data_IF_952284665194
#
_entry.id   IF_952284665194
#
_cell.length_a   1.000
_cell.length_b   1.000
_cell.length_c   1.000
_cell.angle_alpha   90.00
_cell.angle_beta   90.00
_cell.angle_gamma   90.00
#
_symmetry.space_group_name_H-M   'P 1'
#
loop_
_entity.id
_entity.type
_entity.pdbx_description
1 polymer ?
#
# COMPACT_ATOMS: atom_id res chain seq x y z
N UNK A 1 -5.97 22.46 -31.40
CA UNK A 1 -5.28 22.10 -29.82
C UNK A 1 -5.25 23.82 -29.13
N UNK A 2 -5.58 23.58 -28.01
CA UNK A 2 -5.83 25.02 -27.09
C UNK A 2 -4.21 25.19 -26.89
N UNK A 3 -4.10 26.61 -26.91
CA UNK A 3 -2.75 27.21 -27.44
C UNK A 3 -2.39 27.40 -25.62
N UNK A 4 -2.80 27.26 -24.95
CA UNK A 4 -2.62 26.42 -23.17
C UNK A 4 -2.56 25.36 -22.52
N UNK A 5 -2.16 24.97 -21.63
CA UNK A 5 -1.85 24.04 -20.65
C UNK A 5 -2.00 24.24 -19.13
N UNK A 6 -2.81 23.14 -19.04
CA UNK A 6 -2.54 23.12 -17.35
C UNK A 6 -2.10 22.21 -16.55
N UNK A 7 -0.84 22.62 -15.40
CA UNK A 7 -0.16 22.11 -14.68
C UNK A 7 -0.66 22.00 -13.31
N UNK A 8 0.02 21.41 -12.56
CA UNK A 8 -0.25 21.02 -10.37
C UNK A 8 0.64 21.02 -10.14
N UNK A 9 1.24 22.31 -9.44
CA UNK A 9 2.45 22.21 -8.59
C UNK A 9 2.28 21.89 -7.44
N UNK A 10 3.05 21.74 -6.35
CA UNK A 10 3.30 21.46 -5.27
C UNK A 10 3.14 23.20 -4.26
N UNK A 11 2.64 23.78 -4.03
CA UNK A 11 2.87 24.80 -3.21
C UNK A 11 3.43 24.86 -2.00
N UNK A 12 2.80 24.29 -1.33
CA UNK A 12 3.51 24.06 0.42
C UNK A 12 2.83 22.62 0.78
N UNK A 13 4.07 22.01 2.01
CA UNK A 13 3.68 20.97 2.34
C UNK A 13 2.76 20.62 3.59
N UNK A 14 1.95 19.72 3.55
CA UNK A 14 0.87 19.29 4.38
C UNK A 14 1.24 19.15 5.27
N UNK A 15 0.45 19.39 6.08
CA UNK A 15 1.06 18.97 8.41
C UNK A 15 0.44 17.74 8.61
N UNK A 16 -0.84 18.11 8.60
CA UNK A 16 -2.27 16.63 8.69
C UNK A 16 -2.87 16.99 7.15
N UNK A 17 -3.78 16.85 7.00
CA UNK A 17 -4.74 16.66 5.71
C UNK A 17 -4.44 17.70 4.33
N UNK A 18 -4.54 17.33 3.29
CA UNK A 18 -4.16 17.52 2.38
C UNK A 18 -5.21 19.05 1.90
N UNK A 19 -5.26 20.33 2.08
CA UNK A 19 -6.30 21.33 1.91
C UNK A 19 -6.24 21.79 0.30
N UNK A 20 -7.76 22.19 0.29
CA UNK A 20 -7.63 22.93 -1.21
C UNK A 20 -7.34 23.62 -1.60
N UNK A 21 -6.51 24.25 -2.22
CA UNK A 21 -5.95 25.77 -2.45
C UNK A 21 -4.55 26.30 -1.86
N UNK A 22 -4.31 25.42 -0.91
CA UNK A 22 -3.03 25.60 0.21
C UNK A 22 -1.67 24.87 -0.16
N UNK A 23 -2.31 23.20 -0.81
CA UNK A 23 -1.10 22.30 -0.81
C UNK A 23 -0.46 22.61 -1.82
N UNK A 24 -1.38 22.78 -3.33
CA UNK A 24 -1.18 23.11 -4.33
C UNK A 24 -2.00 23.92 -5.34
N UNK A 25 -1.22 24.19 -6.17
CA UNK A 25 -1.12 26.03 -7.25
C UNK A 25 -1.29 24.94 -8.59
N UNK A 26 -2.48 25.28 -9.08
CA UNK A 26 -2.42 25.30 -10.50
C UNK A 26 -2.13 26.27 -11.40
N UNK A 27 -1.17 25.97 -12.27
CA UNK A 27 -0.39 26.94 -13.23
C UNK A 27 -0.91 26.82 -14.75
N UNK A 28 -1.12 27.87 -15.63
CA UNK A 28 -1.60 27.94 -16.87
C UNK A 28 0.20 28.23 -17.90
N UNK A 29 0.09 27.59 -18.65
CA UNK A 29 1.34 27.21 -19.57
C UNK A 29 1.20 27.07 -21.19
N UNK A 30 1.89 27.61 -21.65
CA UNK A 30 1.96 28.32 -23.32
C UNK A 30 1.85 26.53 -23.78
N UNK A 31 1.29 26.07 -24.47
CA UNK A 31 1.52 25.04 -25.28
C UNK A 31 2.61 24.16 -25.98
N UNK A 32 3.46 23.40 -25.66
CA UNK A 32 4.42 23.16 -26.81
C UNK A 32 4.01 22.82 -28.29
N UNK A 33 5.06 22.67 -29.09
CA UNK A 33 4.56 22.76 -30.39
C UNK A 33 5.95 21.63 -31.11
N UNK A 34 5.44 20.50 -31.62
CA UNK A 34 6.59 20.09 -32.52
C UNK A 34 7.64 20.55 -32.53
N UNK A 35 7.98 22.23 -33.11
CA UNK A 35 9.13 23.13 -33.39
C UNK A 35 10.12 22.61 -32.05
N UNK A 36 9.56 22.68 -30.81
CA UNK A 36 10.20 22.80 -29.61
C UNK A 36 10.63 21.14 -29.46
N UNK A 37 10.44 20.37 -30.08
CA UNK A 37 11.11 18.79 -29.61
C UNK A 37 12.52 18.80 -30.35
N UNK A 38 13.43 18.03 -29.27
CA UNK A 38 14.68 17.43 -29.58
C UNK A 38 14.71 15.97 -30.44
N UNK A 39 15.43 15.54 -30.83
CA UNK A 39 15.88 14.30 -31.48
C UNK A 39 15.59 13.41 -30.03
N UNK A 40 14.71 12.18 -30.13
CA UNK A 40 13.92 11.36 -28.88
C UNK A 40 13.05 11.66 -28.24
N UNK A 41 12.53 12.82 -28.22
CA UNK A 41 11.41 13.93 -27.36
C UNK A 41 10.07 13.53 -28.26
N UNK A 42 8.88 13.52 -27.38
CA UNK A 42 7.96 13.53 -27.83
C UNK A 42 7.09 14.62 -26.90
N UNK A 43 5.50 15.06 -27.24
CA UNK A 43 4.73 15.54 -26.57
C UNK A 43 3.59 14.64 -26.38
N UNK A 44 3.36 14.23 -24.68
CA UNK A 44 2.96 13.49 -24.23
C UNK A 44 1.41 14.13 -24.05
N UNK A 45 0.32 13.51 -23.92
CA UNK A 45 -0.91 14.28 -23.57
C UNK A 45 -1.38 13.65 -22.44
N UNK A 46 -1.73 13.73 -21.77
CA UNK A 46 -2.46 13.06 -20.21
C UNK A 46 -4.37 12.87 -20.49
N UNK A 47 -4.62 11.43 -20.33
CA UNK A 47 -5.80 11.86 -20.32
C UNK A 47 -6.19 11.43 -19.40
N UNK A 48 -5.61 10.57 -18.05
CA UNK A 48 -5.78 10.19 -16.74
C UNK A 48 -4.62 10.20 -16.22
N UNK A 49 -5.06 10.81 -14.83
CA UNK A 49 -3.48 10.43 -13.83
C UNK A 49 -3.85 9.60 -12.70
N UNK A 50 -3.00 8.53 -12.39
CA UNK A 50 -3.00 8.06 -10.90
C UNK A 50 -2.86 9.05 -9.81
N UNK A 51 -3.74 8.02 -9.32
CA UNK A 51 -4.04 8.89 -7.69
C UNK A 51 -3.46 7.97 -6.65
N UNK A 52 -2.16 7.93 -6.08
CA UNK A 52 -2.01 6.93 -5.06
C UNK A 52 -1.37 7.30 -3.51
N UNK A 53 -1.79 6.43 -2.41
CA UNK A 53 -1.34 7.35 -1.47
C UNK A 53 -0.19 6.95 -1.10
N UNK A 54 0.81 6.70 -1.89
CA UNK A 54 2.21 6.75 -1.84
C UNK A 54 2.30 8.07 -2.07
N UNK A 55 2.29 9.02 -2.38
CA UNK A 55 2.14 10.64 -2.97
C UNK A 55 2.02 11.65 -1.51
N UNK A 56 1.43 10.99 -0.75
CA UNK A 56 1.71 11.77 0.98
C UNK A 56 2.97 11.51 0.86
N UNK A 57 3.60 10.75 0.84
CA UNK A 57 5.09 10.58 1.28
C UNK A 57 5.77 10.88 0.13
N UNK A 58 5.43 11.03 -1.01
CA UNK A 58 6.32 12.04 -1.77
C UNK A 58 5.87 13.50 -1.36
N UNK A 59 5.19 13.94 -1.00
CA UNK A 59 5.37 15.31 -0.30
C UNK A 59 6.17 15.66 0.82
N UNK A 60 6.18 14.80 1.63
CA UNK A 60 6.69 14.71 3.02
C UNK A 60 7.74 13.88 3.61
N UNK A 61 8.24 13.19 2.58
CA UNK A 61 9.21 11.93 3.53
C UNK A 61 8.12 10.65 3.60
N UNK A 62 8.78 9.79 4.23
CA UNK A 62 7.99 8.36 4.81
C UNK A 62 7.69 8.55 6.01
N UNK A 63 7.18 9.09 7.13
CA UNK A 63 6.39 9.48 8.36
C UNK A 63 5.20 9.20 8.89
N UNK A 64 4.69 7.95 9.66
CA UNK A 64 2.95 8.16 9.79
C UNK A 64 3.07 8.30 11.24
N UNK A 65 3.81 8.99 11.91
CA UNK A 65 3.87 9.95 13.28
C UNK A 65 4.53 10.87 13.22
N UNK A 66 4.14 12.10 14.19
CA UNK A 66 4.24 13.50 14.13
C UNK A 66 5.58 13.82 14.45
N UNK A 67 6.53 12.88 14.19
CA UNK A 67 8.24 13.30 14.66
C UNK A 67 8.28 14.10 13.14
N UNK A 68 9.52 15.52 13.71
CA UNK A 68 9.62 16.67 12.72
C UNK A 68 10.35 15.77 11.42
N UNK A 69 9.76 16.45 10.66
CA UNK A 69 9.79 15.75 8.96
C UNK A 69 10.54 16.55 8.09
N UNK A 70 11.96 16.12 7.90
CA UNK A 70 12.96 16.64 7.19
C UNK A 70 13.58 16.38 6.38
N UNK A 71 13.69 14.63 6.80
CA UNK A 71 14.96 13.82 5.97
C UNK A 71 14.44 12.38 6.60
N UNK A 72 13.14 11.77 6.55
CA UNK A 72 12.69 10.36 6.62
C UNK A 72 13.00 9.49 5.06
N UNK A 73 14.12 9.09 5.04
CA UNK A 73 14.35 8.07 3.77
C UNK A 73 13.29 7.48 3.36
N UNK A 74 12.70 7.93 2.12
CA UNK A 74 12.14 7.33 1.44
C UNK A 74 12.76 6.51 0.02
N UNK A 75 11.90 5.55 -0.94
CA UNK A 75 12.29 5.19 -2.07
C UNK A 75 13.12 5.90 -3.30
N UNK A 76 11.84 7.32 -3.09
CA UNK A 76 12.14 8.91 -3.93
C UNK A 76 11.91 9.49 -3.24
N UNK A 77 13.05 10.78 -3.58
CA UNK A 77 13.27 12.21 -3.30
C UNK A 77 11.81 12.99 -3.21
N UNK A 78 11.05 13.90 -2.09
CA UNK A 78 10.47 14.33 -1.83
C UNK A 78 10.29 15.36 -3.11
N UNK A 79 8.71 15.73 -3.61
CA UNK A 79 8.27 16.72 -4.46
C UNK A 79 9.01 18.35 -3.93
N UNK A 80 9.87 18.79 -4.93
CA UNK A 80 10.34 20.11 -4.03
C UNK A 80 9.22 21.21 -4.47
N UNK A 81 9.32 22.31 -3.28
CA UNK A 81 8.18 23.40 -3.96
C UNK A 81 8.38 24.51 -4.69
N UNK A 82 7.29 24.57 -5.73
CA UNK A 82 7.53 24.45 -6.98
C UNK A 82 7.29 23.87 -7.78
N UNK A 83 7.67 22.52 -7.82
CA UNK A 83 7.77 21.49 -9.03
C UNK A 83 6.47 20.98 -8.92
N UNK A 84 5.90 20.53 -10.29
CA UNK A 84 5.11 19.73 -10.94
C UNK A 84 4.77 18.52 -9.73
N UNK A 85 3.54 18.38 -9.06
CA UNK A 85 3.10 17.04 -8.21
C UNK A 85 3.53 16.15 -9.33
N UNK A 86 4.30 15.06 -8.74
CA UNK A 86 5.20 13.80 -9.26
C UNK A 86 3.73 12.67 -9.71
N UNK A 87 3.57 12.52 -10.63
CA UNK A 87 2.44 11.17 -10.61
C UNK A 87 2.54 10.47 -12.19
N UNK A 88 2.17 9.22 -12.49
CA UNK A 88 1.96 8.64 -13.22
C UNK A 88 0.27 8.69 -14.41
N UNK A 89 0.87 9.04 -15.67
CA UNK A 89 -0.29 9.45 -16.38
C UNK A 89 -0.33 7.93 -17.17
N UNK A 90 -1.47 7.71 -18.26
CA UNK A 90 -1.76 7.61 -18.98
C UNK A 90 -2.34 8.26 -20.27
N UNK A 91 -1.63 8.42 -21.17
CA UNK A 91 -2.26 9.26 -22.35
C UNK A 91 -1.59 9.05 -24.01
N UNK A 92 -1.73 9.64 -24.70
CA UNK A 92 -1.21 9.80 -26.05
C UNK A 92 -0.04 10.34 -26.64
N UNK A 93 0.57 10.32 -27.19
CA UNK A 93 1.76 10.91 -28.06
C UNK A 93 0.79 11.97 -29.09
N UNK A 94 1.32 13.19 -29.31
CA UNK A 94 0.37 14.28 -29.92
C UNK A 94 1.25 14.49 -31.08
N UNK A 95 2.95 14.85 -30.72
CA UNK A 95 3.70 14.94 -31.97
C UNK A 95 4.95 14.10 -31.53
N UNK A 96 6.03 13.78 -32.03
CA UNK A 96 7.23 12.86 -31.77
C UNK A 96 8.09 13.72 -32.75
N UNK A 97 9.50 13.43 -32.39
CA UNK A 97 10.64 12.90 -33.01
C UNK A 97 11.08 11.67 -32.48
N UNK A 98 10.39 10.56 -31.87
CA UNK A 98 11.04 9.44 -31.71
C UNK A 98 10.20 8.37 -32.68
N UNK A 99 11.28 7.48 -33.63
CA UNK A 99 11.14 6.16 -33.97
C UNK A 99 9.62 5.17 -33.41
N UNK A 100 10.15 5.24 -31.87
CA UNK A 100 9.53 4.43 -31.13
C UNK A 100 8.14 4.46 -30.42
N UNK A 101 7.97 5.97 -30.84
CA UNK A 101 6.54 6.73 -30.43
C UNK A 101 6.12 7.53 -31.31
N UNK A 102 5.44 6.82 -32.56
CA UNK A 102 4.81 7.29 -33.49
C UNK A 102 3.34 8.19 -32.92
N UNK A 103 3.05 9.28 -33.52
CA UNK A 103 1.65 10.06 -33.27
C UNK A 103 0.62 9.11 -32.44
N UNK A 104 -0.27 9.38 -32.08
CA UNK A 104 -1.24 8.59 -31.51
C UNK A 104 -1.08 7.36 -30.86
N UNK A 105 0.11 7.22 -30.38
CA UNK A 105 0.82 5.59 -29.24
C UNK A 105 0.29 6.21 -28.48
N UNK A 106 -0.63 5.15 -27.89
CA UNK A 106 -0.92 5.13 -26.20
C UNK A 106 0.42 4.61 -25.34
N UNK A 107 0.72 5.38 -24.20
CA UNK A 107 1.51 5.11 -23.16
C UNK A 107 1.63 5.70 -21.90
N UNK A 108 2.29 4.70 -21.20
CA UNK A 108 2.26 5.43 -19.55
C UNK A 108 3.56 6.09 -19.36
N UNK A 109 3.62 6.74 -18.17
CA UNK A 109 4.53 7.59 -17.80
C UNK A 109 4.77 8.13 -16.75
N UNK A 110 6.11 8.47 -15.99
CA UNK A 110 5.67 9.69 -14.92
C UNK A 110 6.52 11.00 -15.37
N UNK A 111 4.95 11.53 -16.11
CA UNK A 111 5.01 12.67 -16.55
C UNK A 111 4.35 14.02 -15.30
N UNK A 112 4.18 13.85 -14.05
CA UNK A 112 3.24 14.52 -13.05
C UNK A 112 2.30 14.94 -13.45
N UNK A 113 1.33 16.01 -12.69
CA UNK A 113 0.07 16.23 -13.00
C UNK A 113 0.28 17.06 -13.78
N UNK A 114 -0.21 17.09 -14.67
CA UNK A 114 0.27 17.83 -15.78
C UNK A 114 -0.97 17.46 -17.46
N UNK A 115 -1.64 18.56 -18.28
CA UNK A 115 -2.24 18.10 -19.44
C UNK A 115 -1.41 17.47 -20.26
N UNK A 116 -0.19 18.41 -20.53
CA UNK A 116 0.84 17.86 -21.52
C UNK A 116 1.93 17.96 -21.07
N UNK A 117 3.08 17.12 -21.82
CA UNK A 117 4.54 17.26 -21.37
C UNK A 117 5.89 16.61 -22.43
N UNK A 118 6.52 17.93 -22.61
CA UNK A 118 7.47 17.34 -23.63
C UNK A 118 8.56 16.09 -22.55
N UNK A 119 8.97 15.02 -23.07
CA UNK A 119 9.26 14.34 -22.79
C UNK A 119 10.27 12.85 -23.60
N UNK A 120 11.40 12.92 -23.00
CA UNK A 120 12.23 11.50 -23.67
C UNK A 120 11.98 10.45 -23.81
N UNK A 121 11.40 9.55 -24.97
CA UNK A 121 10.91 8.31 -25.14
C UNK A 121 11.10 7.36 -23.86
N UNK A 122 12.46 7.60 -23.59
CA UNK A 122 12.91 6.33 -22.30
C UNK A 122 12.03 6.72 -20.97
N UNK A 123 11.35 7.63 -20.76
CA UNK A 123 10.44 8.32 -19.68
C UNK A 123 8.92 7.39 -19.59
N UNK A 124 8.96 6.94 -21.25
CA UNK A 124 7.54 6.41 -21.85
C UNK A 124 7.75 5.08 -21.59
N UNK A 125 6.57 3.83 -21.88
CA UNK A 125 6.40 2.82 -21.66
C UNK A 125 5.17 2.91 -22.65
N UNK A 126 5.13 1.69 -23.75
CA UNK A 126 3.96 1.25 -24.76
C UNK A 126 2.75 0.89 -23.89
N UNK A 127 1.93 1.11 -24.31
CA UNK A 127 0.46 0.17 -23.38
C UNK A 127 0.06 -0.35 -24.54
N UNK A 128 -0.17 -2.27 -24.23
CA UNK A 128 -0.89 -3.14 -25.26
C UNK A 128 -1.99 -3.16 -24.16
N UNK A 129 -3.54 -3.30 -24.51
CA UNK A 129 -4.14 -3.42 -23.89
C UNK A 129 -5.10 -4.93 -24.35
N UNK A 130 -5.32 -5.64 -23.17
CA UNK A 130 -6.27 -6.78 -23.94
C UNK A 130 -7.11 -6.57 -24.99
N UNK A 131 -7.77 -7.38 -25.83
CA UNK A 131 -9.18 -7.07 -26.91
C UNK A 131 -10.29 -6.49 -25.46
N UNK A 132 -10.69 -6.44 -24.90
CA UNK A 132 -12.13 -6.04 -23.57
C UNK A 132 -11.43 -4.96 -22.49
N UNK A 133 -10.14 -4.62 -22.78
CA UNK A 133 -9.49 -3.38 -22.03
C UNK A 133 -10.02 -2.22 -21.74
N UNK A 134 -9.78 -1.45 -21.16
CA UNK A 134 -9.73 -0.02 -20.87
C UNK A 134 -8.51 0.75 -20.70
N UNK A 135 -8.34 1.65 -21.45
CA UNK A 135 -7.44 2.63 -20.91
C UNK A 135 -7.13 2.88 -19.74
N UNK A 136 -7.82 3.29 -18.49
CA UNK A 136 -7.28 3.17 -17.32
C UNK A 136 -6.93 1.89 -16.57
N UNK A 137 -7.26 0.69 -17.58
CA UNK A 137 -6.48 -0.55 -16.56
C UNK A 137 -5.26 -0.85 -16.68
N UNK A 138 -4.85 0.44 -17.36
CA UNK A 138 -2.94 0.28 -17.83
C UNK A 138 -2.51 1.25 -16.23
N UNK A 139 -3.42 1.91 -15.93
CA UNK A 139 -3.11 2.98 -14.27
C UNK A 139 -3.34 2.09 -13.40
N UNK A 140 -4.55 0.63 -13.30
CA UNK A 140 -4.84 -0.02 -12.23
C UNK A 140 -4.12 -1.79 -12.19
N UNK A 141 -5.22 -2.74 -12.90
CA UNK A 141 -4.80 -3.81 -12.96
C UNK A 141 -3.16 -4.51 -13.64
N UNK A 142 -3.17 -3.54 -14.73
CA UNK A 142 -2.04 -3.65 -15.68
C UNK A 142 -0.95 -2.80 -15.31
N UNK A 143 -1.55 -2.18 -14.85
CA UNK A 143 -0.58 -0.87 -13.56
C UNK A 143 0.54 -1.26 -12.70
N UNK A 144 0.85 0.10 -12.13
CA UNK A 144 1.95 -0.06 -10.82
C UNK A 144 0.95 -1.14 -9.49
N UNK A 145 0.30 -0.58 -9.63
CA UNK A 145 -0.75 -1.42 -8.33
C UNK A 145 -1.10 -2.40 -8.43
N UNK A 146 -1.39 -3.36 -9.44
CA UNK A 146 -1.47 -4.43 -10.21
C UNK A 146 -0.09 -5.61 -10.04
N UNK A 147 0.69 -4.80 -10.68
CA UNK A 147 2.41 -5.14 -10.78
C UNK A 147 2.36 -5.40 -9.31
N UNK A 148 2.37 -4.29 -8.17
CA UNK A 148 2.64 -4.53 -6.63
C UNK A 148 1.86 -5.53 -6.25
N UNK A 149 0.80 -5.69 -6.84
CA UNK A 149 -0.34 -6.92 -6.19
C UNK A 149 0.46 -8.39 -6.61
N UNK A 150 0.72 -8.00 -8.19
CA UNK A 150 1.38 -9.62 -8.40
C UNK A 150 2.53 -10.34 -8.00
N UNK A 151 3.31 -9.08 -7.66
CA UNK A 151 5.09 -9.21 -7.13
C UNK A 151 4.97 -9.58 -5.72
N UNK A 152 4.05 -9.00 -4.88
CA UNK A 152 3.74 -8.83 -3.45
C UNK A 152 2.98 -10.46 -3.38
N UNK A 153 2.00 -11.02 -3.80
CA UNK A 153 1.45 -12.17 -3.15
C UNK A 153 2.13 -13.30 -4.10
N UNK A 154 2.52 -13.49 -5.26
CA UNK A 154 3.39 -14.53 -5.75
C UNK A 154 4.80 -14.38 -5.55
N UNK A 155 5.50 -13.67 -5.32
CA UNK A 155 6.99 -14.20 -5.26
C UNK A 155 7.33 -13.58 -3.82
N UNK A 156 7.59 -12.85 -3.16
CA UNK A 156 7.06 -12.34 -2.00
C UNK A 156 6.13 -13.09 -0.76
N UNK A 157 5.13 -13.17 -1.55
CA UNK A 157 4.02 -14.02 -0.36
C UNK A 157 3.78 -15.86 -0.96
N UNK A 158 4.41 -15.97 -1.77
CA UNK A 158 4.56 -17.31 -2.30
C UNK A 158 3.14 -17.82 -1.95
N UNK A 159 2.23 -17.17 -2.69
CA UNK A 159 0.56 -18.02 -2.44
C UNK A 159 0.62 -19.50 -2.54
N UNK A 160 0.05 -20.39 -2.05
CA UNK A 160 -0.21 -21.81 -2.44
C UNK A 160 -1.51 -22.61 -2.64
N UNK A 161 -2.44 -23.43 -3.39
CA UNK A 161 -3.21 -23.50 -2.95
C UNK A 161 -3.87 -24.22 -1.42
N UNK A 162 -4.64 -23.98 -1.25
CA UNK A 162 -5.38 -24.15 0.83
C UNK A 162 -4.27 -23.08 1.59
N UNK A 163 -3.86 -22.19 1.33
CA UNK A 163 -3.30 -21.07 1.99
C UNK A 163 -4.18 -20.32 2.43
N UNK A 164 -4.20 -19.86 3.61
CA UNK A 164 -5.26 -18.95 4.52
C UNK A 164 -4.83 -17.44 4.44
N UNK A 165 -4.88 -16.56 3.17
CA UNK A 165 -4.70 -14.98 3.00
C UNK A 165 -5.53 -14.32 3.57
N UNK A 166 -4.97 -13.23 4.35
CA UNK A 166 -5.61 -12.14 5.02
C UNK A 166 -5.09 -10.98 4.04
N UNK A 167 -6.45 -9.95 3.44
CA UNK A 167 -5.56 -9.19 2.95
C UNK A 167 -6.40 -7.82 3.85
N UNK A 168 -5.43 -6.82 3.90
CA UNK A 168 -6.27 -5.58 4.50
C UNK A 168 -5.99 -4.16 3.67
N UNK A 169 -6.87 -3.65 3.55
CA UNK A 169 -7.17 -2.42 2.41
C UNK A 169 -7.79 -3.27 1.27
N UNK A 170 -8.36 -4.38 1.13
CA UNK A 170 -8.74 -5.27 0.44
C UNK A 170 -9.44 -4.70 -0.51
N UNK A 171 -10.23 -3.57 -0.47
CA UNK A 171 -11.15 -3.02 -1.67
C UNK A 171 -10.56 -1.68 -2.34
N UNK A 172 -9.23 -1.85 -1.76
CA UNK A 172 -8.25 -0.89 -2.56
C UNK A 172 -7.68 -1.30 -3.73
N UNK A 173 -7.09 -0.39 -4.75
CA UNK A 173 -6.59 -0.96 -6.16
C UNK A 173 -5.44 -1.88 -6.20
N UNK A 174 -4.57 -2.09 -5.26
CA UNK A 174 -3.66 -3.36 -4.75
C UNK A 174 -4.54 -4.00 -4.23
N UNK A 175 -4.97 -4.04 -2.73
CA UNK A 175 -5.60 -4.98 -2.65
C UNK A 175 -6.88 -6.11 -2.74
N UNK A 176 -7.24 -5.04 -3.78
CA UNK A 176 -8.66 -6.12 -4.64
C UNK A 176 -7.89 -7.17 -5.71
N UNK A 177 -6.96 -6.97 -6.47
CA UNK A 177 -6.28 -7.47 -6.87
C UNK A 177 -5.44 -8.70 -6.09
N UNK A 178 -4.37 -8.56 -5.31
CA UNK A 178 -3.87 -9.30 -4.40
C UNK A 178 -5.16 -10.50 -3.98
N UNK A 179 -6.28 -9.87 -3.74
CA UNK A 179 -7.51 -10.94 -3.12
C UNK A 179 -7.81 -11.79 -4.05
N UNK A 180 -8.15 -11.08 -5.45
CA UNK A 180 -8.39 -12.42 -6.80
C UNK A 180 -7.05 -12.90 -7.48
N UNK A 181 -6.05 -12.70 -7.23
CA UNK A 181 -4.86 -13.44 -7.73
C UNK A 181 -4.92 -14.87 -6.51
N UNK A 182 -4.93 -14.26 -5.00
CA UNK A 182 -4.56 -15.50 -3.91
C UNK A 182 -5.55 -16.41 -4.59
N UNK A 183 -7.23 -15.88 -4.79
CA UNK A 183 -8.42 -16.99 -5.43
C UNK A 183 -8.03 -17.69 -6.11
N UNK A 184 -7.44 -16.80 -7.76
CA UNK A 184 -7.25 -17.57 -8.38
C UNK A 184 -5.55 -18.77 -8.43
N UNK A 185 -5.00 -18.87 -7.27
CA UNK A 185 -3.75 -19.32 -6.66
C UNK A 185 -4.52 -20.53 -5.83
N UNK A 186 -6.10 -20.59 -5.44
CA UNK A 186 -6.89 -21.46 -4.50
C UNK A 186 -6.76 -21.02 -3.14
N UNK A 187 -6.13 -20.02 -2.92
CA UNK A 187 -5.96 -20.15 -1.62
C UNK A 187 -7.43 -19.53 -1.05
N UNK A 188 -7.66 -19.57 0.04
CA UNK A 188 -9.07 -19.01 1.08
C UNK A 188 -8.75 -17.61 1.38
N UNK A 189 -9.77 -16.96 1.20
CA UNK A 189 -8.94 -14.87 1.03
C UNK A 189 -10.19 -14.43 2.10
N UNK A 190 -9.63 -14.03 2.84
CA UNK A 190 -10.07 -13.15 4.10
C UNK A 190 -10.14 -11.41 3.76
N UNK A 191 -11.24 -10.53 3.33
CA UNK A 191 -11.18 -9.58 2.84
C UNK A 191 -11.24 -8.19 4.07
N UNK A 192 -10.73 -7.45 4.53
CA UNK A 192 -10.67 -6.29 5.40
C UNK A 192 -10.85 -4.94 4.12
N UNK A 193 -12.22 -4.05 4.67
CA UNK A 193 -12.20 -3.02 4.29
C UNK A 193 -13.05 -2.06 5.38
N UNK A 194 -13.52 -0.77 5.10
CA UNK A 194 -13.46 0.43 5.78
C UNK A 194 -15.40 0.96 5.82
N UNK A 195 -15.89 -0.33 5.35
CA UNK A 195 -17.36 -0.07 5.03
C UNK A 195 -18.18 -0.89 4.79
N UNK A 196 -19.04 -1.21 5.23
CA UNK A 196 -19.99 -2.54 4.76
C UNK A 196 -20.67 -2.37 3.36
N UNK A 197 -20.28 -1.68 2.22
CA UNK A 197 -20.43 -1.62 0.81
C UNK A 197 -19.47 -2.15 0.16
N UNK A 198 -18.07 -1.86 0.93
CA UNK A 198 -16.83 -2.17 0.31
C UNK A 198 -16.65 -3.66 0.76
N UNK A 199 -17.08 -4.09 1.81
CA UNK A 199 -17.45 -5.31 2.27
C UNK A 199 -18.19 -6.35 1.21
N UNK A 200 -19.48 -5.97 1.12
CA UNK A 200 -20.51 -6.34 0.35
C UNK A 200 -19.65 -6.57 -0.90
N UNK A 201 -19.16 -6.13 -1.29
CA UNK A 201 -18.63 -5.85 -3.20
C UNK A 201 -17.41 -7.10 -2.92
N UNK A 202 -16.88 -6.76 -2.15
CA UNK A 202 -15.53 -7.96 -2.03
C UNK A 202 -16.45 -9.41 -1.57
N UNK A 203 -17.34 -9.95 -1.53
CA UNK A 203 -17.99 -11.37 -1.14
C UNK A 203 -18.82 -11.32 -2.05
N UNK A 204 -19.40 -10.36 -2.61
CA UNK A 204 -20.38 -10.77 -3.40
C UNK A 204 -20.34 -11.01 -5.18
N UNK A 205 -19.01 -9.67 -5.53
CA UNK A 205 -18.88 -9.32 -6.46
C UNK A 205 -17.41 -10.39 -6.83
N UNK A 206 -16.33 -9.66 -5.55
CA UNK A 206 -15.53 -10.78 -5.80
C UNK A 206 -15.66 -12.09 -5.97
N UNK A 207 -16.04 -12.93 -4.84
CA UNK A 207 -16.40 -14.03 -4.53
C UNK A 207 -14.95 -14.17 -3.34
N UNK A 208 -14.75 -13.11 -2.33
CA UNK A 208 -14.00 -13.92 -1.39
C UNK A 208 -14.83 -14.69 -0.60
N UNK A 209 -13.96 -15.50 0.15
CA UNK A 209 -14.16 -16.45 1.11
C UNK A 209 -14.80 -15.97 2.52
N UNK A 210 -14.75 -14.89 3.01
CA UNK A 210 -14.76 -13.85 3.93
C UNK A 210 -14.77 -12.72 3.79
N UNK A 211 -15.53 -10.99 4.46
CA UNK A 211 -14.73 -10.13 4.41
C UNK A 211 -15.10 -9.22 5.67
N UNK A 212 -14.86 -8.62 6.23
CA UNK A 212 -14.99 -8.03 7.73
C UNK A 212 -14.98 -6.26 6.78
N UNK A 213 -15.61 -5.46 8.56
CA UNK A 213 -15.63 -4.10 7.85
C UNK A 213 -15.00 -4.16 9.10
N UNK A 214 -13.72 -3.18 9.33
CA UNK A 214 -13.06 -3.28 10.18
C UNK A 214 -13.30 -2.04 11.59
N UNK A 215 -14.04 -1.25 10.98
CA UNK A 215 -15.09 -0.37 11.73
C UNK A 215 -15.79 -0.61 13.14
N UNK A 216 -16.34 -2.00 12.10
CA UNK A 216 -17.32 -2.69 13.13
C UNK A 216 -16.87 -2.67 14.59
N UNK A 217 -17.91 -2.47 15.40
CA UNK A 217 -18.04 -2.82 17.25
C UNK A 217 -17.26 -4.11 17.23
N UNK A 218 -17.82 -5.07 16.96
CA UNK A 218 -17.21 -6.47 17.20
C UNK A 218 -16.85 -6.90 16.36
N UNK A 219 -15.63 -6.02 15.24
CA UNK A 219 -14.53 -6.45 14.44
C UNK A 219 -13.54 -7.48 15.55
N UNK A 220 -13.07 -7.35 15.84
CA UNK A 220 -11.79 -8.31 17.32
C UNK A 220 -12.73 -9.43 16.90
N UNK A 221 -13.79 -9.69 17.66
CA UNK A 221 -14.48 -10.80 17.84
C UNK A 221 -14.68 -11.65 16.33
N UNK A 222 -15.01 -11.02 15.36
CA UNK A 222 -15.65 -11.46 14.10
C UNK A 222 -14.05 -12.02 13.88
N UNK A 223 -12.76 -10.87 13.86
CA UNK A 223 -11.47 -11.16 12.93
C UNK A 223 -10.75 -12.46 13.52
N UNK A 224 -11.17 -12.33 14.77
CA UNK A 224 -10.48 -14.07 15.24
C UNK A 224 -11.47 -15.13 15.54
N UNK A 225 -12.63 -14.82 15.21
CA UNK A 225 -13.53 -16.18 14.63
C UNK A 225 -12.86 -16.76 13.02
N UNK A 226 -12.91 -15.75 11.85
CA UNK A 226 -12.71 -16.13 11.14
C UNK A 226 -11.07 -16.41 10.80
N UNK A 227 -9.80 -16.13 11.45
CA UNK A 227 -8.94 -16.65 11.26
C UNK A 227 -8.37 -17.79 12.65
N UNK A 228 -9.54 -18.41 12.84
CA UNK A 228 -9.90 -19.78 13.58
C UNK A 228 -8.77 -19.47 14.93
N UNK A 229 -8.71 -18.00 15.75
CA UNK A 229 -7.57 -17.96 16.49
C UNK A 229 -7.78 -18.80 17.81
N UNK A 230 -8.83 -19.42 18.38
CA UNK A 230 -9.05 -20.16 19.41
C UNK A 230 -8.78 -21.71 18.77
N UNK A 231 -9.15 -22.15 17.74
CA UNK A 231 -8.52 -23.24 17.03
C UNK A 231 -6.76 -24.09 17.40
N UNK A 232 -6.15 -22.32 16.85
CA UNK A 232 -4.79 -22.44 16.62
C UNK A 232 -4.22 -22.17 18.32
N UNK A 233 -5.10 -21.47 19.46
CA UNK A 233 -4.87 -21.85 20.76
C UNK A 233 -4.76 -23.02 21.04
N UNK A 234 -5.61 -24.11 20.45
CA UNK A 234 -5.71 -25.61 21.09
C UNK A 234 -4.73 -26.27 20.26
N UNK A 235 -4.61 -26.32 19.50
CA UNK A 235 -3.29 -27.05 18.62
C UNK A 235 -1.96 -26.19 19.51
N UNK A 236 -1.63 -25.00 19.93
CA UNK A 236 -0.79 -25.00 20.15
C UNK A 236 -0.11 -25.79 22.14
N UNK A 237 -1.27 -25.65 22.74
CA UNK A 237 -1.57 -26.33 23.99
C UNK A 237 -1.50 -27.86 23.86
N UNK A 238 -2.41 -28.35 22.40
CA UNK A 238 -1.72 -29.96 22.71
C UNK A 238 -0.33 -30.16 22.20
N UNK A 239 0.22 -29.16 21.46
CA UNK A 239 1.88 -29.67 21.22
C UNK A 239 2.74 -29.34 22.35
N UNK A 240 2.01 -28.09 23.04
CA UNK A 240 3.21 -28.49 24.72
C UNK A 240 2.95 -29.33 25.38
N UNK A 241 1.90 -30.16 25.42
CA UNK A 241 1.30 -31.30 26.25
C UNK A 241 1.65 -32.38 25.86
N UNK A 242 2.39 -32.33 24.34
CA UNK A 242 2.68 -33.68 24.02
C UNK A 242 4.40 -33.21 23.92
N UNK A 243 4.57 -32.32 24.31
CA UNK A 243 6.27 -31.78 24.27
C UNK A 243 6.93 -31.16 23.14
N UNK A 244 6.31 -31.39 22.09
CA UNK A 244 6.64 -31.01 20.94
C UNK A 244 7.11 -29.39 20.92
N UNK A 245 6.49 -28.64 21.89
CA UNK A 245 6.84 -27.18 21.90
C UNK A 245 7.87 -27.02 23.38
N UNK A 246 8.81 -26.69 23.04
CA UNK A 246 9.85 -26.27 24.54
C UNK A 246 9.26 -24.76 25.11
N UNK A 247 9.19 -24.43 26.39
CA UNK A 247 9.41 -22.91 26.85
C UNK A 247 9.99 -22.76 27.76
N UNK A 248 11.27 -21.32 27.65
CA UNK A 248 11.61 -20.77 28.28
C UNK A 248 11.08 -19.38 29.24
N UNK A 249 10.70 -19.34 30.46
CA UNK A 249 10.75 -18.04 30.82
C UNK A 249 11.21 -17.43 31.84
N UNK A 250 11.64 -16.19 31.99
CA UNK A 250 12.39 -15.54 33.03
C UNK A 250 11.53 -14.23 34.26
N UNK A 251 11.10 -15.02 34.69
CA UNK A 251 10.05 -14.27 35.79
C UNK A 251 10.57 -13.51 36.86
N UNK A 252 10.14 -12.46 37.07
CA UNK A 252 10.57 -11.38 37.83
C UNK A 252 9.92 -11.36 38.88
N UNK A 253 10.05 -12.18 40.18
CA UNK A 253 8.86 -11.70 41.45
C UNK A 253 9.31 -10.88 42.11
N UNK A 254 8.52 -10.50 42.77
CA UNK A 254 8.21 -9.44 43.78
C UNK A 254 7.30 -8.15 43.62
N UNK A 255 6.09 -9.05 43.32
CA UNK A 255 5.07 -8.44 42.75
C UNK A 255 5.04 -7.15 41.44
N UNK A 256 3.57 -6.65 41.68
CA UNK A 256 3.43 -5.60 40.35
C UNK A 256 4.17 -4.50 39.90
N UNK A 257 4.71 -3.94 41.61
CA UNK A 257 5.85 -3.07 41.16
C UNK A 257 6.92 -3.35 40.46
N UNK A 258 6.97 -4.31 39.73
CA UNK A 258 8.56 -4.81 39.54
C UNK A 258 7.86 -4.68 38.10
N UNK A 259 6.87 -4.43 37.35
CA UNK A 259 6.21 -4.33 35.87
C UNK A 259 7.46 -3.37 34.65
N UNK A 260 7.40 -1.81 35.60
CA UNK A 260 8.32 -0.61 34.86
C UNK A 260 9.62 -1.44 35.10
N UNK A 261 10.52 -2.40 35.74
CA UNK A 261 11.64 -2.88 35.81
C UNK A 261 11.77 -4.28 34.64
N UNK A 262 10.56 -4.66 34.97
CA UNK A 262 10.84 -5.63 33.39
C UNK A 262 10.63 -4.93 32.53
N UNK A 263 10.19 -4.06 32.15
CA UNK A 263 9.58 -3.87 30.89
C UNK A 263 11.08 -2.76 30.27
N UNK A 264 12.05 -2.24 31.22
CA UNK A 264 13.43 -1.65 31.00
C UNK A 264 14.23 -2.92 30.71
N UNK A 265 14.35 -4.06 31.58
CA UNK A 265 14.73 -5.37 31.70
C UNK A 265 14.73 -5.70 29.81
N UNK A 266 13.68 -6.01 29.33
CA UNK A 266 13.02 -6.47 27.93
C UNK A 266 13.73 -5.47 27.02
N UNK A 267 13.75 -4.14 26.90
CA UNK A 267 14.91 -3.30 26.45
C UNK A 267 15.92 -3.77 26.21
N UNK A 268 16.45 -4.16 26.82
CA UNK A 268 17.81 -4.45 27.25
C UNK A 268 18.48 -6.01 26.64
N UNK A 269 17.36 -6.52 26.42
CA UNK A 269 17.50 -8.11 26.12
C UNK A 269 17.66 -8.88 27.70
N UNK A 270 17.50 -8.61 28.62
CA UNK A 270 17.53 -9.16 30.23
C UNK A 270 16.95 -10.72 29.95
N UNK A 271 15.90 -10.84 29.35
CA UNK A 271 15.43 -11.99 29.37
C UNK A 271 15.79 -13.27 28.29
N UNK A 272 15.84 -14.51 29.09
CA UNK A 272 15.63 -15.63 28.22
C UNK A 272 14.10 -15.54 28.38
N UNK A 273 14.00 -16.08 26.88
CA UNK A 273 12.45 -16.47 26.88
C UNK A 273 11.41 -15.75 26.86
N UNK A 274 10.00 -16.27 27.70
CA UNK A 274 9.07 -15.29 27.90
C UNK A 274 9.37 -14.27 28.60
N UNK A 275 9.57 -13.12 29.22
CA UNK A 275 9.69 -12.30 30.35
C UNK A 275 8.22 -12.33 31.31
N UNK A 276 8.24 -12.25 32.30
CA UNK A 276 6.84 -12.41 33.31
C UNK A 276 7.11 -11.46 34.44
N UNK A 277 6.08 -10.88 34.70
CA UNK A 277 6.11 -10.18 36.25
C UNK A 277 4.88 -11.14 37.10
N UNK A 278 5.47 -11.94 38.52
CA UNK A 278 4.73 -12.63 39.10
C UNK A 278 3.84 -11.42 39.97
N UNK A 279 2.96 -11.24 39.96
CA UNK A 279 1.89 -10.30 40.57
C UNK A 279 1.44 -10.68 41.43
N UNK A 280 1.00 -11.96 41.72
CA UNK A 280 0.41 -12.79 42.64
C UNK A 280 0.78 -13.95 42.97
N UNK A 281 0.85 -14.92 43.99
CA UNK A 281 0.36 -16.23 44.02
C UNK A 281 -0.58 -16.53 44.12
N UNK A 282 -0.51 -17.92 43.00
CA UNK A 282 -2.07 -19.14 43.16
C UNK A 282 -2.46 -18.98 44.59
N UNK A 283 -3.77 -19.68 44.69
CA UNK A 283 -4.95 -19.94 45.77
C UNK A 283 -3.95 -21.45 46.59
N UNK A 284 -3.09 -21.70 46.07
CA UNK A 284 -2.35 -22.79 46.64
C UNK A 284 -0.49 -22.82 46.76
N UNK A 285 -0.82 -21.09 46.66
CA UNK A 285 0.78 -21.00 47.28
C UNK A 285 2.29 -20.81 46.52
N UNK A 286 1.47 -21.12 45.05
CA UNK A 286 2.15 -21.02 43.57
C UNK A 286 1.63 -20.49 42.65
N UNK A 287 1.95 -19.59 42.06
CA UNK A 287 1.80 -19.33 40.52
C UNK A 287 2.15 -20.89 39.81
N UNK A 288 1.58 -21.81 39.36
CA UNK A 288 1.45 -22.88 38.43
C UNK A 288 2.53 -22.11 37.06
N UNK A 289 3.91 -22.84 37.68
CA UNK A 289 4.70 -22.35 36.29
C UNK A 289 5.08 -23.47 35.54
#
# INVERSE_FOLDING_TARGET
MSSQYQSVHLKARPTSEIVAGETFEVKSNAAPKESDLKDGQVIFRSLYLSLDPAMRGWLNGMSFTDVKIQDTRSYVPPVQIGEIMRGVAIGTVEASKSDKFPVGTLATGFVGWTELAVVEEKALERVDLPSNGRTTDALGVLGMTGLTAYFGIIEVGQVKEGDFVVVSGAAGATGSVVAQIAKLKGAKVLGLAGSDDKVSWLKNDLGLDEALNYKDADFTKKFRDATKYAVARKELAQWLAEGKLQRKETVIEGGLGKAEQGLRDLYKGVNTGKLLVEVSKGKDGKARL
#
